data_IF_685130653833
#
_entry.id   IF_685130653833
#
_cell.length_a   1.000
_cell.length_b   1.000
_cell.length_c   1.000
_cell.angle_alpha   90.00
_cell.angle_beta   90.00
_cell.angle_gamma   90.00
#
_symmetry.space_group_name_H-M   'P 1'
#
loop_
_entity.id
_entity.type
_entity.pdbx_description
1 polymer ?
#
# COMPACT_ATOMS: atom_id res chain seq x y z
N UNK A 1 27.09 -16.89 -1.55
CA UNK A 1 26.67 -16.18 -1.99
C UNK A 1 26.40 -15.79 -1.46
N UNK A 2 26.08 -15.65 -1.75
CA UNK A 2 25.19 -15.33 -1.85
C UNK A 2 25.05 -16.08 -1.41
N UNK A 3 25.73 -15.70 -1.21
CA UNK A 3 24.69 -15.67 -1.17
C UNK A 3 24.12 -15.15 -1.01
N UNK A 4 24.48 -15.38 -1.35
CA UNK A 4 23.57 -15.01 -1.52
C UNK A 4 22.88 -15.26 -1.04
N UNK A 5 23.96 -15.45 -0.98
CA UNK A 5 23.75 -15.00 -1.24
C UNK A 5 22.84 -14.90 -1.40
N UNK A 6 22.87 -14.79 -1.35
CA UNK A 6 22.73 -14.22 -2.28
C UNK A 6 21.51 -14.01 -1.65
N UNK A 7 21.71 -13.83 -1.92
CA UNK A 7 21.55 -13.49 -2.32
C UNK A 7 20.88 -13.10 -1.93
N UNK A 8 21.40 -13.91 -2.08
CA UNK A 8 21.15 -13.20 -2.19
C UNK A 8 20.40 -12.81 -1.44
N UNK A 9 20.95 -13.91 -1.65
CA UNK A 9 20.95 -13.41 -1.50
C UNK A 9 20.49 -13.49 -0.09
N UNK A 10 20.41 -13.34 -0.72
CA UNK A 10 20.43 -13.23 -0.17
C UNK A 10 20.35 -13.83 0.52
N UNK A 11 20.66 -13.98 0.60
CA UNK A 11 20.86 -14.14 0.60
C UNK A 11 20.95 -13.87 1.48
N UNK A 12 21.73 -14.68 1.43
CA UNK A 12 21.76 -14.82 1.40
C UNK A 12 21.99 -15.01 2.22
N UNK A 13 22.82 -15.33 1.71
CA UNK A 13 23.13 -15.50 1.72
C UNK A 13 22.59 -15.67 2.43
N UNK A 14 23.72 -16.37 3.31
CA UNK A 14 24.61 -16.31 3.09
C UNK A 14 24.11 -16.68 3.44
N UNK A 15 24.96 -16.82 3.87
CA UNK A 15 24.77 -16.75 3.80
C UNK A 15 24.90 -17.01 4.61
N UNK A 16 25.27 -17.72 4.87
CA UNK A 16 25.47 -17.25 4.38
C UNK A 16 25.22 -17.75 4.63
N UNK A 17 25.03 -17.97 5.03
CA UNK A 17 25.19 -17.57 4.93
C UNK A 17 24.70 -17.35 4.91
N UNK A 18 24.44 -17.80 5.33
CA UNK A 18 23.19 -17.63 5.41
C UNK A 18 22.60 -17.21 5.46
N UNK A 19 22.63 -17.63 5.86
CA UNK A 19 21.66 -17.59 5.58
C UNK A 19 20.81 -18.01 6.46
N UNK A 20 20.84 -18.31 6.94
CA UNK A 20 20.13 -17.86 7.73
C UNK A 20 19.19 -18.99 8.14
N UNK A 21 19.94 -19.21 8.59
CA UNK A 21 19.35 -20.11 9.44
C UNK A 21 18.43 -19.87 9.29
N UNK A 22 17.85 -20.42 9.27
CA UNK A 22 17.25 -19.75 9.13
C UNK A 22 15.71 -20.28 10.08
N UNK A 23 15.96 -19.03 10.61
CA UNK A 23 14.81 -18.82 11.39
C UNK A 23 13.51 -18.61 10.49
N UNK A 24 12.92 -19.06 10.28
CA UNK A 24 11.59 -18.78 9.61
C UNK A 24 10.20 -17.95 11.05
N UNK A 25 10.77 -16.88 10.58
CA UNK A 25 10.11 -15.59 10.88
C UNK A 25 8.93 -15.50 9.70
N UNK A 26 7.81 -15.65 10.23
CA UNK A 26 6.68 -15.13 9.58
C UNK A 26 6.77 -13.90 8.77
N UNK A 27 6.82 -14.33 7.76
CA UNK A 27 7.04 -13.23 6.59
C UNK A 27 6.02 -11.72 6.89
N UNK A 28 6.99 -10.59 7.53
CA UNK A 28 6.32 -9.64 7.38
C UNK A 28 6.30 -9.24 5.98
N UNK A 29 4.71 -8.92 5.66
CA UNK A 29 4.47 -8.01 4.85
C UNK A 29 4.92 -6.31 4.75
N UNK A 30 5.76 -5.90 3.41
CA UNK A 30 5.80 -4.48 3.45
C UNK A 30 4.34 -3.73 3.69
N UNK A 31 4.17 -2.94 4.37
CA UNK A 31 3.38 -1.94 4.80
C UNK A 31 3.38 -0.87 3.78
N UNK A 32 1.98 -0.16 3.01
CA UNK A 32 2.47 0.83 2.26
C UNK A 32 1.90 1.67 2.73
N UNK A 33 2.21 3.38 2.16
CA UNK A 33 1.15 4.31 2.57
C UNK A 33 -0.31 4.50 3.05
N UNK A 34 -1.42 3.78 2.87
CA UNK A 34 -2.65 3.68 3.25
C UNK A 34 -2.54 2.33 4.55
N UNK A 35 -1.79 1.67 4.78
CA UNK A 35 -1.43 0.98 6.00
C UNK A 35 -0.75 1.27 7.11
N UNK A 36 0.21 2.83 6.78
CA UNK A 36 0.88 3.03 7.71
C UNK A 36 -0.09 4.31 8.11
N UNK A 37 -0.76 4.59 6.94
CA UNK A 37 -2.23 5.94 7.53
C UNK A 37 -2.90 4.94 8.40
N UNK A 38 -3.73 3.94 8.00
CA UNK A 38 -4.56 3.02 9.19
C UNK A 38 -3.72 2.91 10.52
N UNK A 39 -2.58 2.64 10.38
CA UNK A 39 -2.20 2.53 11.49
C UNK A 39 -2.01 3.83 12.78
N UNK A 40 -2.13 4.72 12.13
CA UNK A 40 -2.02 6.08 13.17
C UNK A 40 -3.39 6.56 13.37
N UNK A 41 -3.92 6.03 12.30
CA UNK A 41 -5.35 6.38 13.36
C UNK A 41 -5.93 5.59 14.00
N UNK A 42 -5.60 3.99 14.07
CA UNK A 42 -5.87 3.28 14.66
C UNK A 42 -5.30 3.77 16.57
N UNK A 43 -3.91 4.41 16.45
CA UNK A 43 -2.88 4.57 17.17
C UNK A 43 -3.86 6.31 18.03
N UNK A 44 -4.44 6.72 17.04
CA UNK A 44 -5.07 8.20 17.85
C UNK A 44 -6.58 7.71 18.17
N UNK A 45 -7.43 7.31 17.38
CA UNK A 45 -8.80 6.78 17.44
C UNK A 45 -9.43 5.83 17.77
N UNK A 46 -8.54 4.76 17.69
CA UNK A 46 -9.06 3.32 18.22
C UNK A 46 -8.51 2.35 18.94
N UNK A 47 -7.75 3.24 20.13
CA UNK A 47 -6.70 2.44 20.45
C UNK A 47 -7.21 1.66 21.32
N UNK A 48 -8.32 1.12 21.41
CA UNK A 48 -9.02 -0.27 22.37
C UNK A 48 -8.42 -1.65 20.69
N UNK A 49 -8.82 -1.11 19.55
CA UNK A 49 -8.98 -2.24 18.69
C UNK A 49 -7.51 -2.05 18.26
N UNK A 50 -6.73 -0.59 18.26
CA UNK A 50 -5.00 -0.94 18.48
C UNK A 50 -4.26 -1.93 18.98
N UNK A 51 -4.75 -1.91 20.22
CA UNK A 51 -4.35 -3.09 21.26
C UNK A 51 -4.92 -4.71 21.54
N UNK A 52 -6.01 -4.47 20.79
CA UNK A 52 -6.10 -6.06 20.21
C UNK A 52 -5.12 -6.77 19.08
N UNK A 53 -5.50 -5.92 18.23
CA UNK A 53 -5.04 -6.31 17.11
C UNK A 53 -3.20 -6.74 17.00
N UNK A 54 -2.93 -5.66 18.24
CA UNK A 54 -1.05 -5.95 18.65
C UNK A 54 -1.14 -7.12 20.04
N UNK A 55 -2.19 -7.48 20.57
CA UNK A 55 -1.90 -8.43 21.46
C UNK A 55 -2.13 -9.63 21.21
N UNK A 56 -3.04 -9.73 19.80
CA UNK A 56 -3.35 -11.19 19.31
C UNK A 56 -2.21 -11.25 17.68
N UNK A 57 -1.22 -10.40 17.61
CA UNK A 57 -0.29 -10.45 17.03
C UNK A 57 -0.76 -10.58 15.34
N UNK A 58 -1.94 -9.71 15.16
CA UNK A 58 -2.37 -9.99 13.85
C UNK A 58 -2.73 -8.30 13.37
N UNK A 59 -1.77 -7.17 14.13
CA UNK A 59 -2.13 -5.92 13.21
C UNK A 59 -1.35 -5.68 12.38
N UNK A 60 -0.05 -6.33 12.19
CA UNK A 60 0.81 -5.91 10.60
C UNK A 60 -0.13 -6.85 9.65
N UNK A 61 -0.80 -8.01 9.99
CA UNK A 61 -1.53 -8.50 8.55
C UNK A 61 -2.71 -7.76 8.53
N UNK A 62 -3.12 -7.22 9.34
CA UNK A 62 -4.76 -6.27 9.67
C UNK A 62 -4.19 -4.66 8.26
N UNK A 63 -3.22 -4.44 8.83
CA UNK A 63 -2.85 -2.89 8.31
C UNK A 63 -2.15 -3.52 6.22
N UNK A 64 -1.58 -4.48 6.47
CA UNK A 64 -1.65 -4.75 5.01
C UNK A 64 -2.50 -5.66 4.14
N UNK A 65 -3.59 -5.66 5.32
CA UNK A 65 -5.18 -5.94 4.23
C UNK A 65 -5.59 -4.97 3.83
N UNK A 66 -5.64 -3.60 4.50
CA UNK A 66 -6.20 -2.49 4.37
C UNK A 66 -5.52 -1.61 3.52
N UNK A 67 -4.07 -1.93 3.01
CA UNK A 67 -2.81 -1.28 2.43
C UNK A 67 -3.68 -1.86 0.93
N UNK A 68 -3.76 -2.90 0.82
CA UNK A 68 -3.52 -3.58 -0.42
C UNK A 68 -5.29 -3.38 -0.77
N UNK A 69 -6.25 -3.28 0.03
CA UNK A 69 -7.33 -2.86 -0.04
C UNK A 69 -7.63 -1.34 -0.42
N UNK A 70 -7.00 -0.56 -0.19
CA UNK A 70 -7.15 1.09 -0.39
C UNK A 70 -6.58 1.45 -1.56
N UNK A 71 -5.36 0.87 -2.11
CA UNK A 71 -4.86 0.44 -3.21
C UNK A 71 -5.79 0.34 -4.57
N UNK A 72 -6.11 -0.61 -4.35
CA UNK A 72 -7.22 -1.39 -5.30
C UNK A 72 -7.86 -0.81 -5.59
N UNK A 73 -8.92 0.13 -4.47
CA UNK A 73 -10.34 1.05 -4.44
C UNK A 73 -9.76 2.56 -5.01
N UNK A 74 -8.28 2.62 -4.91
CA UNK A 74 -8.07 4.09 -5.64
C UNK A 74 -8.11 3.99 -7.11
N UNK A 75 -7.43 2.43 -7.32
CA UNK A 75 -7.14 2.56 -8.71
C UNK A 75 -8.41 2.05 -9.40
N UNK A 76 -9.07 1.16 -9.27
CA UNK A 76 -10.66 1.69 -9.55
C UNK A 76 -11.30 2.69 -9.90
N UNK A 77 -11.42 3.62 -8.72
CA UNK A 77 -12.02 4.77 -8.45
C UNK A 77 -11.12 5.99 -9.69
N UNK A 78 -9.82 6.13 -10.06
CA UNK A 78 -9.26 6.84 -11.01
C UNK A 78 -9.93 6.04 -12.47
N UNK A 79 -9.80 4.82 -12.76
CA UNK A 79 -10.35 4.56 -13.83
C UNK A 79 -11.94 5.06 -14.23
N UNK A 80 -12.51 5.03 -13.53
CA UNK A 80 -13.67 5.14 -13.40
C UNK A 80 -13.83 6.51 -13.90
N UNK A 81 -13.33 7.28 -12.80
CA UNK A 81 -13.47 9.05 -12.96
C UNK A 81 -13.04 9.79 -13.88
N UNK A 82 -11.33 8.85 -15.20
CA UNK A 82 -11.14 9.23 -15.65
C UNK A 82 -11.55 9.42 -16.82
N UNK A 83 -12.41 7.63 -17.05
CA UNK A 83 -13.78 7.44 -18.06
C UNK A 83 -14.68 8.48 -18.43
N UNK A 84 -15.35 8.66 -17.10
CA UNK A 84 -16.83 9.49 -16.79
C UNK A 84 -16.28 10.70 -17.21
N UNK A 85 -14.62 11.55 -17.12
CA UNK A 85 -14.45 13.05 -17.65
C UNK A 85 -13.56 12.92 -18.82
N UNK A 86 -13.71 12.09 -19.36
CA UNK A 86 -13.39 11.63 -20.96
C UNK A 86 -12.06 12.31 -20.62
N UNK A 87 -11.32 11.69 -19.90
CA UNK A 87 -9.62 11.71 -19.92
C UNK A 87 -8.54 10.26 -19.89
N UNK A 88 -8.17 10.33 -21.47
CA UNK A 88 -7.92 9.78 -22.06
C UNK A 88 -6.40 9.63 -22.67
N UNK A 89 -6.05 8.67 -24.08
CA UNK A 89 -4.54 8.87 -24.54
C UNK A 89 -4.73 9.57 -25.37
N UNK A 90 -5.75 10.12 -26.10
CA UNK A 90 -6.10 11.05 -27.10
C UNK A 90 -5.99 12.10 -26.41
N UNK A 91 -6.45 12.72 -25.35
CA UNK A 91 -6.51 13.88 -24.56
C UNK A 91 -4.83 13.99 -24.66
N UNK A 92 -4.18 12.95 -23.60
CA UNK A 92 -2.56 13.28 -23.10
C UNK A 92 -1.70 13.55 -24.42
N UNK A 93 -2.12 13.08 -25.84
CA UNK A 93 -1.70 13.88 -26.60
C UNK A 93 -1.67 14.52 -27.56
N UNK A 94 -3.10 15.05 -27.06
CA UNK A 94 -3.24 16.41 -27.76
C UNK A 94 -2.63 17.41 -26.90
N UNK A 95 -3.19 17.42 -25.59
CA UNK A 95 -2.69 18.69 -24.61
C UNK A 95 -2.34 17.76 -23.15
N UNK A 96 -0.81 17.87 -23.33
CA UNK A 96 -0.03 17.08 -22.30
C UNK A 96 -0.41 17.39 -20.77
N UNK A 97 -0.18 18.81 -20.99
CA UNK A 97 -0.78 19.60 -19.76
C UNK A 97 -2.05 19.83 -18.95
N UNK A 98 -2.92 19.66 -19.69
CA UNK A 98 -4.16 19.63 -19.71
C UNK A 98 -4.59 18.37 -18.83
N UNK A 99 -3.90 17.31 -19.45
CA UNK A 99 -4.09 16.26 -19.50
C UNK A 99 -3.19 15.65 -17.77
N UNK A 100 -2.38 16.19 -17.25
CA UNK A 100 -1.92 16.25 -15.97
C UNK A 100 -2.31 16.84 -14.80
N UNK A 101 -3.32 17.92 -15.19
CA UNK A 101 -3.66 18.22 -14.29
C UNK A 101 -5.04 18.08 -14.20
N UNK A 102 -6.14 17.20 -15.25
CA UNK A 102 -6.87 16.83 -14.95
C UNK A 102 -6.85 15.02 -14.05
N UNK A 103 -5.71 14.74 -14.29
CA UNK A 103 -5.31 13.22 -13.75
C UNK A 103 -5.13 13.56 -12.51
N UNK A 104 -4.15 14.46 -11.90
CA UNK A 104 -4.28 14.58 -10.66
C UNK A 104 -5.47 15.12 -10.18
N UNK A 105 -6.38 15.89 -10.27
CA UNK A 105 -7.67 16.13 -9.88
C UNK A 105 -8.38 14.70 -9.86
N UNK A 106 -8.52 13.58 -10.29
CA UNK A 106 -9.00 12.50 -10.64
C UNK A 106 -8.28 11.78 -9.22
N UNK A 107 -7.13 11.92 -9.20
CA UNK A 107 -6.25 10.92 -8.28
C UNK A 107 -6.43 11.30 -6.72
N UNK A 108 -6.75 12.79 -6.47
CA UNK A 108 -6.77 13.43 -5.32
C UNK A 108 -8.28 12.91 -4.83
N UNK A 109 -9.16 12.88 -5.70
CA UNK A 109 -10.51 13.13 -5.36
C UNK A 109 -10.48 11.43 -4.93
N UNK A 110 -10.44 10.73 -6.17
CA UNK A 110 -9.85 8.74 -5.47
C UNK A 110 -9.32 8.96 -4.22
N UNK A 111 -8.48 9.44 -4.09
CA UNK A 111 -7.19 9.55 -2.50
C UNK A 111 -8.51 9.57 -1.68
N UNK A 112 -9.14 10.88 -1.72
CA UNK A 112 -9.89 10.96 -0.17
C UNK A 112 -11.56 10.78 -0.03
N UNK A 113 -11.59 9.65 -0.84
CA UNK A 113 -13.12 9.00 -0.83
C UNK A 113 -12.63 7.53 -0.76
N UNK A 114 -11.44 7.35 -0.50
CA UNK A 114 -10.38 6.14 0.03
C UNK A 114 -10.05 6.02 1.43
N UNK A 115 -9.47 7.38 1.64
CA UNK A 115 -8.98 7.61 3.11
C UNK A 115 -10.48 8.04 4.28
N UNK A 116 -11.62 8.15 3.37
CA UNK A 116 -12.77 8.26 4.15
C UNK A 116 -13.08 7.05 4.57
N UNK A 117 -13.81 6.18 3.79
CA UNK A 117 -14.18 4.73 3.35
C UNK A 117 -13.09 3.09 4.03
N UNK A 118 -12.16 4.00 3.81
CA UNK A 118 -11.78 2.11 3.66
C UNK A 118 -10.47 2.77 5.20
N UNK A 119 -9.57 3.87 5.01
CA UNK A 119 -8.68 4.28 5.88
C UNK A 119 -8.52 4.68 7.42
N UNK A 120 -9.81 5.74 7.56
CA UNK A 120 -10.41 6.65 8.68
C UNK A 120 -11.48 5.93 9.15
N UNK A 121 -11.69 4.66 9.40
CA UNK A 121 -12.92 4.37 9.93
C UNK A 121 -12.67 3.34 10.79
#
# INVERSE_FOLDING_TARGET
MEKYIEQNGITYELRGEQDYPLLELPEQKEIGKYGRLHLEYLKAHRKGRYTNLLSEGTLNQRLFEIDVEAKTMVESIITLLAAERGIDENMKARDMLRWVAEMNNVKASAEEIVLREVVYV
#
